data_IF_616778104753
#
_entry.id   IF_616778104753
#
_cell.length_a   1.000
_cell.length_b   1.000
_cell.length_c   1.000
_cell.angle_alpha   90.00
_cell.angle_beta   90.00
_cell.angle_gamma   90.00
#
_symmetry.space_group_name_H-M   'P 1'
#
loop_
_entity.id
_entity.type
_entity.pdbx_description
1 polymer ?
#
# COMPACT_ATOMS: atom_id res chain seq x y z
N UNK A 1 21.98 11.08 -3.37
CA UNK A 1 22.21 10.77 -4.19
C UNK A 1 21.61 10.25 -5.61
N UNK A 2 20.23 10.96 -5.25
CA UNK A 2 19.17 10.35 -6.41
C UNK A 2 18.91 8.73 -7.11
N UNK A 3 19.55 7.78 -5.85
CA UNK A 3 19.55 6.30 -6.54
C UNK A 3 18.44 5.96 -5.77
N UNK A 4 17.96 4.90 -6.58
CA UNK A 4 16.58 4.49 -6.57
C UNK A 4 16.65 2.59 -6.37
N UNK A 5 16.48 2.10 -5.28
CA UNK A 5 16.60 0.72 -5.25
C UNK A 5 15.07 0.03 -5.18
N UNK A 6 15.11 -0.72 -5.92
CA UNK A 6 13.80 -1.71 -6.39
C UNK A 6 13.67 -3.03 -6.74
N UNK A 7 13.17 -3.41 -5.56
CA UNK A 7 12.85 -4.64 -5.22
C UNK A 7 11.55 -5.39 -5.62
N UNK A 8 11.34 -6.52 -5.57
CA UNK A 8 9.81 -7.56 -5.87
C UNK A 8 9.64 -8.64 -4.83
N UNK A 9 8.37 -8.18 -4.30
CA UNK A 9 8.15 -9.38 -3.18
C UNK A 9 6.83 -9.95 -3.60
N UNK A 10 7.20 -11.15 -3.60
CA UNK A 10 5.73 -12.07 -3.77
C UNK A 10 4.91 -12.14 -2.28
N UNK A 11 3.87 -11.34 -2.32
CA UNK A 11 3.13 -11.63 -1.30
C UNK A 11 2.02 -12.20 -1.84
N UNK A 12 0.93 -12.97 -0.90
CA UNK A 12 -0.31 -13.52 -0.70
C UNK A 12 -1.19 -13.27 -0.83
N UNK A 13 -1.18 -11.40 -0.42
CA UNK A 13 -2.23 -10.66 -0.06
C UNK A 13 -1.68 -9.43 0.08
N UNK A 14 -2.78 -8.38 -0.05
CA UNK A 14 -2.75 -6.95 0.34
C UNK A 14 -3.16 -6.63 1.64
N UNK A 15 -2.34 -6.09 2.30
CA UNK A 15 -2.48 -5.88 3.49
C UNK A 15 -2.55 -3.94 3.52
N UNK A 16 -4.12 -3.45 2.96
CA UNK A 16 -4.94 -2.46 3.08
C UNK A 16 -4.68 -1.54 4.16
N UNK A 17 -4.91 0.38 4.31
CA UNK A 17 -4.35 1.00 5.42
C UNK A 17 -5.70 1.28 4.63
N UNK A 18 -6.85 1.99 6.33
CA UNK A 18 -7.92 2.67 5.96
C UNK A 18 -7.78 4.13 6.32
N UNK A 19 -8.11 4.80 5.12
CA UNK A 19 -7.89 6.29 5.54
C UNK A 19 -9.04 6.81 6.58
N UNK A 20 -8.50 7.48 7.62
CA UNK A 20 -9.34 7.92 8.41
C UNK A 20 -9.96 9.66 8.32
N UNK A 21 -11.23 9.22 8.01
CA UNK A 21 -12.21 10.28 7.63
C UNK A 21 -12.97 10.29 8.65
N UNK A 22 -13.34 11.72 8.90
CA UNK A 22 -14.61 12.05 10.19
C UNK A 22 -16.00 11.62 10.23
N UNK A 23 -16.17 11.89 8.52
CA UNK A 23 -17.42 11.42 8.02
C UNK A 23 -17.50 10.84 6.75
N UNK A 24 -18.46 9.69 6.66
CA UNK A 24 -18.88 8.88 5.46
C UNK A 24 -18.08 7.71 5.60
N UNK A 25 -18.48 6.90 4.53
CA UNK A 25 -17.87 5.42 4.22
C UNK A 25 -16.72 5.92 3.25
N UNK A 26 -15.78 4.75 2.90
CA UNK A 26 -14.71 5.32 2.28
C UNK A 26 -14.42 4.22 1.42
N UNK A 27 -14.15 4.45 0.08
CA UNK A 27 -14.01 3.04 -1.57
C UNK A 27 -12.66 2.48 -0.75
N UNK A 28 -13.07 1.04 -1.30
CA UNK A 28 -11.94 0.27 -1.19
C UNK A 28 -10.40 1.00 -2.33
N UNK A 29 -11.25 1.72 -2.89
CA UNK A 29 -10.07 2.22 -4.08
C UNK A 29 -9.64 3.56 -3.69
N UNK A 30 -9.84 4.02 -2.70
CA UNK A 30 -9.02 5.00 -1.55
C UNK A 30 -8.10 4.05 -0.67
N UNK A 31 -8.52 3.37 -0.08
CA UNK A 31 -7.57 2.46 0.50
C UNK A 31 -6.03 1.46 -0.47
N UNK A 32 -6.54 1.55 -1.74
CA UNK A 32 -4.89 1.14 -2.80
C UNK A 32 -4.91 2.70 -3.07
N UNK A 33 -5.03 3.35 -3.14
CA UNK A 33 -4.29 4.81 -3.64
C UNK A 33 -3.64 5.21 -2.43
N UNK A 34 -4.01 5.33 -1.04
CA UNK A 34 -3.07 4.91 0.33
C UNK A 34 -2.10 4.42 0.37
N UNK A 35 -2.27 2.85 -0.01
CA UNK A 35 -1.55 1.91 0.00
C UNK A 35 -0.13 2.11 -0.54
N UNK A 36 -0.94 2.49 -2.13
CA UNK A 36 0.53 3.05 -3.53
C UNK A 36 0.52 4.14 -3.42
N UNK A 37 0.44 5.45 -1.83
CA UNK A 37 1.36 6.38 -2.52
C UNK A 37 2.30 6.44 -1.86
N UNK A 38 2.95 7.96 -2.04
CA UNK A 38 4.70 8.39 -2.50
C UNK A 38 4.59 8.00 -0.72
N UNK A 39 5.35 7.58 0.40
CA UNK A 39 5.79 7.62 1.58
C UNK A 39 6.81 8.26 1.77
N UNK A 40 7.77 9.26 2.27
CA UNK A 40 8.95 9.90 2.84
C UNK A 40 9.36 9.47 3.86
N UNK A 41 10.28 8.92 4.39
CA UNK A 41 10.87 8.09 5.32
C UNK A 41 12.38 9.23 5.61
N UNK A 42 11.58 9.58 7.02
CA UNK A 42 12.94 10.36 7.69
C UNK A 42 13.06 9.86 8.81
N UNK A 43 13.90 10.94 9.65
CA UNK A 43 14.50 11.23 11.52
C UNK A 43 14.52 9.36 11.43
N UNK A 44 14.26 8.81 12.29
CA UNK A 44 14.31 7.16 12.76
C UNK A 44 14.16 6.39 11.85
N UNK A 45 13.25 6.74 11.10
CA UNK A 45 12.58 5.78 9.93
C UNK A 45 13.63 6.19 9.24
N UNK A 46 14.40 6.98 8.66
CA UNK A 46 14.88 6.92 6.95
C UNK A 46 15.83 5.97 6.64
N UNK A 47 15.99 5.76 5.52
CA UNK A 47 16.67 4.12 4.89
C UNK A 47 17.90 4.56 4.75
N UNK A 48 18.87 3.21 4.53
CA UNK A 48 20.29 3.08 4.80
C UNK A 48 20.48 3.01 3.23
N UNK A 49 21.00 4.09 2.75
CA UNK A 49 21.23 4.27 1.39
C UNK A 49 22.58 3.50 1.08
N UNK A 50 22.65 1.96 -0.25
CA UNK A 50 23.52 1.63 -0.55
C UNK A 50 24.68 2.07 -1.12
N UNK A 51 24.42 3.35 -1.86
CA UNK A 51 25.37 4.36 -2.48
C UNK A 51 26.13 5.17 -1.65
N UNK A 52 25.22 5.85 -0.74
CA UNK A 52 25.93 6.85 0.31
C UNK A 52 26.56 6.19 1.52
N UNK A 53 26.53 5.00 2.31
CA UNK A 53 26.74 4.08 2.90
C UNK A 53 25.92 5.04 4.63
N UNK A 54 25.01 5.87 4.44
CA UNK A 54 24.20 6.38 6.00
C UNK A 54 22.86 6.13 5.31
N UNK A 55 22.12 6.50 6.86
CA UNK A 55 21.00 7.07 6.89
C UNK A 55 20.60 7.96 6.26
N UNK A 56 19.43 8.02 5.46
CA UNK A 56 19.28 9.08 4.42
C UNK A 56 17.66 9.10 4.08
N UNK A 57 16.76 10.99 4.41
CA UNK A 57 15.50 10.69 4.05
C UNK A 57 15.30 10.27 2.39
N UNK A 58 14.39 9.42 2.56
CA UNK A 58 14.20 8.75 1.04
C UNK A 58 12.81 8.30 1.00
N UNK A 59 12.13 8.76 -0.19
CA UNK A 59 10.98 8.53 -0.46
C UNK A 59 10.82 6.82 -1.26
N UNK A 60 9.76 6.28 -0.51
CA UNK A 60 9.39 5.11 -1.30
C UNK A 60 7.82 4.58 -1.35
N UNK A 61 7.88 3.71 -2.07
CA UNK A 61 6.53 3.71 -2.87
C UNK A 61 6.38 2.13 -3.52
N UNK A 62 5.17 1.96 -3.09
CA UNK A 62 4.60 0.61 -3.32
C UNK A 62 3.61 0.48 -4.65
N UNK A 63 3.81 -0.20 -5.58
CA UNK A 63 2.98 -0.65 -6.68
C UNK A 63 2.56 -1.84 -6.90
N UNK A 64 1.95 -2.62 -7.21
CA UNK A 64 1.35 -3.81 -7.71
C UNK A 64 2.39 -3.89 -9.12
N UNK A 65 3.01 -5.44 -9.28
CA UNK A 65 3.39 -6.03 -10.58
C UNK A 65 2.96 -6.37 -11.21
N UNK A 66 2.20 -7.58 -11.07
CA UNK A 66 1.68 -9.01 -11.62
C UNK A 66 0.32 -9.22 -10.59
N UNK A 67 -0.72 -9.02 -11.53
CA UNK A 67 -2.03 -10.04 -10.15
C UNK A 67 -2.09 -11.29 -10.40
N UNK A 68 -2.21 -11.92 -8.98
CA UNK A 68 -2.33 -13.32 -8.80
C UNK A 68 -4.08 -13.54 -9.60
N UNK A 69 -4.08 -14.96 -9.80
CA UNK A 69 -5.71 -15.76 -10.18
C UNK A 69 -6.79 -15.09 -8.88
N UNK A 70 -6.22 -15.49 -7.84
CA UNK A 70 -6.74 -15.09 -6.50
C UNK A 70 -5.73 -14.35 -5.37
N UNK A 71 -6.92 -12.89 -5.53
CA UNK A 71 -6.19 -12.05 -5.24
C UNK A 71 -6.92 -11.79 -3.20
N UNK A 72 -6.18 -11.69 -2.38
CA UNK A 72 -6.81 -11.72 -0.87
C UNK A 72 -6.62 -10.50 -0.72
N UNK A 73 -7.40 -10.14 -0.40
CA UNK A 73 -7.34 -8.76 0.07
C UNK A 73 -7.86 -8.44 2.27
N UNK A 74 -7.12 -7.83 2.69
CA UNK A 74 -7.11 -7.71 4.34
C UNK A 74 -7.01 -6.16 3.91
N UNK A 75 -8.20 -6.05 5.51
CA UNK A 75 -8.49 -4.60 5.90
C UNK A 75 -7.63 -4.24 7.07
N UNK A 76 -6.45 -3.08 7.07
CA UNK A 76 -5.75 -3.21 8.37
C UNK A 76 -6.76 -2.26 9.61
N UNK A 77 -7.35 -2.84 10.03
CA UNK A 77 -9.14 -2.02 11.30
C UNK A 77 -8.53 -2.22 12.34
N UNK A 78 -7.59 -2.75 12.82
CA UNK A 78 -7.29 -2.84 14.08
C UNK A 78 -5.81 -2.11 14.32
N UNK A 79 -5.49 -1.13 15.50
CA UNK A 79 -4.04 -0.52 16.08
C UNK A 79 -4.14 -1.02 17.27
N UNK A 80 -2.58 -0.96 17.08
CA UNK A 80 -1.89 -1.61 18.05
C UNK A 80 -1.26 -0.47 18.79
N UNK A 81 -0.86 -0.67 20.33
CA UNK A 81 0.10 -0.15 21.26
C UNK A 81 1.70 -0.15 20.88
N UNK A 82 2.42 0.29 21.74
CA UNK A 82 4.37 0.00 21.54
C UNK A 82 4.30 -1.19 21.77
N UNK A 83 3.36 -1.95 22.49
CA UNK A 83 3.69 -3.34 23.26
C UNK A 83 3.17 -4.11 22.43
N UNK A 84 2.06 -4.10 21.65
CA UNK A 84 1.56 -5.12 20.73
C UNK A 84 0.03 -5.05 21.09
N UNK A 85 -0.56 -4.48 21.99
CA UNK A 85 -2.02 -5.23 22.25
C UNK A 85 -2.72 -3.79 21.57
N UNK A 86 -3.81 -4.83 21.41
CA UNK A 86 -5.04 -4.08 20.11
C UNK A 86 -5.83 -3.31 21.34
N UNK A 87 -5.79 -1.74 20.82
CA UNK A 87 -6.21 -0.49 21.35
C UNK A 87 -7.63 0.08 21.14
N UNK A 88 -8.06 -0.47 19.62
CA UNK A 88 -9.12 -0.04 19.19
C UNK A 88 -9.36 -0.95 17.68
N UNK A 89 -10.83 -1.11 17.61
CA UNK A 89 -10.80 -1.55 15.66
C UNK A 89 -11.59 -0.18 15.06
N UNK A 90 -10.82 -0.09 13.46
CA UNK A 90 -11.97 1.00 12.63
C UNK A 90 -12.65 0.31 12.41
N UNK A 91 -14.07 0.54 12.67
CA UNK A 91 -15.52 0.90 12.08
C UNK A 91 -16.24 1.19 10.99
N UNK A 92 -15.20 2.17 10.47
CA UNK A 92 -15.29 2.93 9.36
C UNK A 92 -15.91 1.68 7.98
N UNK A 93 -17.11 2.18 7.31
CA UNK A 93 -17.41 1.76 6.53
C UNK A 93 -16.61 1.84 5.17
N UNK A 94 -16.26 0.55 4.61
CA UNK A 94 -15.32 0.66 3.57
C UNK A 94 -16.75 0.06 2.51
N UNK A 95 -16.71 0.60 1.18
CA UNK A 95 -17.72 -0.04 0.28
C UNK A 95 -15.91 -0.85 -0.88
N UNK A 96 -16.57 -1.45 -1.33
CA UNK A 96 -15.90 -2.25 -2.38
C UNK A 96 -16.97 -2.61 -3.47
N UNK A 97 -16.80 -2.62 -4.65
CA UNK A 97 -16.99 -3.60 -6.08
C UNK A 97 -17.06 -5.01 -6.19
N UNK A 98 -18.29 -6.03 -5.77
CA UNK A 98 -18.75 -7.05 -5.39
C UNK A 98 -18.23 -8.01 -7.19
N UNK A 99 -18.41 -6.81 -8.29
CA UNK A 99 -17.83 -7.22 -9.52
C UNK A 99 -17.18 -6.45 -10.24
N UNK A 100 -16.26 -6.46 -11.16
CA UNK A 100 -15.36 -5.82 -12.31
C UNK A 100 -14.41 -4.60 -11.36
N UNK A 101 -13.92 -5.02 -10.30
CA UNK A 101 -12.94 -4.43 -9.71
C UNK A 101 -11.60 -4.10 -10.61
N UNK A 102 -11.60 -3.08 -11.38
CA UNK A 102 -10.27 -2.92 -12.24
C UNK A 102 -9.14 -2.23 -11.63
N UNK A 103 -8.01 -3.32 -11.31
CA UNK A 103 -6.64 -3.18 -10.88
C UNK A 103 -5.49 -2.41 -11.49
N UNK A 104 -6.49 -2.30 -12.87
CA UNK A 104 -5.10 -1.69 -13.61
C UNK A 104 -4.28 -0.37 -13.31
N UNK A 105 -5.24 0.59 -12.65
CA UNK A 105 -4.58 2.05 -11.75
C UNK A 105 -3.77 2.05 -11.12
N UNK A 106 -3.05 0.99 -10.25
CA UNK A 106 -2.12 0.54 -9.77
C UNK A 106 -1.14 -0.51 -10.37
N UNK A 107 -0.67 -1.02 -11.09
CA UNK A 107 0.13 -1.47 -12.35
C UNK A 107 1.14 -0.68 -13.24
N UNK A 108 2.30 -1.02 -13.65
CA UNK A 108 3.03 -0.18 -14.62
C UNK A 108 2.13 -0.03 -16.09
N UNK A 109 2.31 0.88 -16.52
CA UNK A 109 1.24 1.11 -17.52
C UNK A 109 1.79 -0.34 -18.57
N UNK A 110 3.02 -0.83 -18.68
CA UNK A 110 3.44 -1.73 -19.75
C UNK A 110 2.42 -2.95 -19.54
N UNK A 111 2.43 -3.23 -17.89
CA UNK A 111 1.45 -4.37 -17.43
C UNK A 111 0.21 -4.60 -17.62
N UNK A 112 -0.13 -2.98 -17.44
CA UNK A 112 -1.40 -2.95 -17.57
C UNK A 112 -2.32 -3.48 -18.78
N UNK A 113 -1.83 -3.41 -19.79
CA UNK A 113 -1.98 -3.55 -21.52
C UNK A 113 -2.14 -5.10 -21.38
N UNK A 114 -1.57 -6.12 -20.73
CA UNK A 114 -1.80 -7.35 -20.93
C UNK A 114 -3.02 -7.93 -20.21
N UNK A 115 -3.63 -6.94 -19.29
CA UNK A 115 -4.89 -7.46 -18.45
C UNK A 115 -6.36 -6.32 -19.77
N UNK A 116 -6.12 -6.15 -20.16
CA UNK A 116 -6.43 -5.26 -21.57
C UNK A 116 -7.76 -6.18 -22.19
N UNK A 117 -7.66 -7.26 -21.84
CA UNK A 117 -8.96 -8.33 -22.77
C UNK A 117 -10.14 -8.64 -22.03
#
# INVERSE_FOLDING_TARGET
CRHASVTFDAVLGLSLPIPYTKQGPVQLRDCMDLFTAEERLDNENSWHCDKCKEKTPTTKRINLFRLPECLIVHLKRFKYNAYGTITSKLETVVEFPVEGWDLRPWLPRAIARDYDR
#
